data_IF_785730256498
#
_entry.id   IF_785730256498
#
_cell.length_a   1.000
_cell.length_b   1.000
_cell.length_c   1.000
_cell.angle_alpha   90.00
_cell.angle_beta   90.00
_cell.angle_gamma   90.00
#
_symmetry.space_group_name_H-M   'P 1'
#
loop_
_entity.id
_entity.type
_entity.pdbx_description
1 polymer ?
#
# COMPACT_ATOMS: atom_id res chain seq x y z
N UNK A 1 -30.38 -3.03 13.60
CA UNK A 1 -30.93 -2.92 12.58
C UNK A 1 -29.96 -2.37 11.48
N UNK A 2 -29.06 -3.12 11.14
CA UNK A 2 -28.06 -2.37 9.81
C UNK A 2 -28.51 -3.72 8.61
N UNK A 3 -28.86 -2.74 7.58
CA UNK A 3 -29.45 -3.79 6.44
C UNK A 3 -27.92 -4.06 5.61
N UNK A 4 -27.85 -5.01 5.66
CA UNK A 4 -26.68 -5.99 5.13
C UNK A 4 -27.00 -5.63 3.59
N UNK A 5 -27.39 -4.58 3.28
CA UNK A 5 -27.62 -4.13 1.27
C UNK A 5 -25.87 -3.55 0.65
N UNK A 6 -26.24 -4.66 -0.28
CA UNK A 6 -24.62 -4.63 -1.72
C UNK A 6 -23.70 -4.61 -1.05
N UNK A 7 -23.23 -5.78 -1.50
CA UNK A 7 -21.64 -6.50 -1.70
C UNK A 7 -20.84 -5.03 -2.29
N UNK A 8 -20.49 -3.69 -1.17
CA UNK A 8 -19.89 -2.78 -1.44
C UNK A 8 -18.72 -2.93 -2.87
N UNK A 9 -17.97 -3.93 -3.53
CA UNK A 9 -17.42 -4.43 -4.43
C UNK A 9 -18.34 -3.96 -5.86
N UNK A 10 -19.63 -4.37 -5.82
CA UNK A 10 -20.49 -4.11 -7.45
C UNK A 10 -20.50 -3.00 -7.54
N UNK A 11 -19.98 -2.13 -7.08
CA UNK A 11 -20.01 -0.22 -7.40
C UNK A 11 -18.63 -0.56 -8.05
N UNK A 12 -17.73 -1.38 -8.22
CA UNK A 12 -16.04 -1.56 -8.58
C UNK A 12 -15.42 -0.42 -7.75
N UNK A 13 -15.04 0.12 -6.59
CA UNK A 13 -15.14 0.77 -5.73
C UNK A 13 -13.07 1.16 -5.87
N UNK A 14 -12.86 -0.30 -6.11
CA UNK A 14 -10.76 -0.49 -6.36
C UNK A 14 -10.91 -0.16 -7.61
N UNK A 15 -9.61 0.87 -7.85
CA UNK A 15 -8.84 0.99 -9.32
C UNK A 15 -8.04 0.81 -9.23
N UNK A 16 -7.46 0.72 -10.58
CA UNK A 16 -5.82 0.00 -10.79
C UNK A 16 -5.69 -0.90 -10.89
N UNK A 17 -6.90 -1.88 -11.21
CA UNK A 17 -6.72 -3.64 -11.68
C UNK A 17 -6.51 -4.00 -9.43
N UNK A 18 -7.55 -3.01 -8.74
CA UNK A 18 -6.97 -3.57 -7.62
C UNK A 18 -8.38 -4.71 -7.31
N UNK A 19 -8.19 -5.77 -6.22
CA UNK A 19 -9.49 -6.82 -6.17
C UNK A 19 -10.59 -5.95 -4.32
N UNK A 20 -11.28 -5.71 -4.85
CA UNK A 20 -12.02 -6.01 -3.86
C UNK A 20 -12.50 -7.47 -2.98
N UNK A 21 -12.28 -7.33 -1.86
CA UNK A 21 -12.79 -8.39 -0.75
C UNK A 21 -13.82 -7.84 -0.04
N UNK A 22 -15.08 -8.41 0.31
CA UNK A 22 -16.32 -8.31 1.02
C UNK A 22 -15.74 -8.29 2.35
N UNK A 23 -15.70 -7.75 3.82
CA UNK A 23 -15.31 -8.09 4.68
C UNK A 23 -16.25 -7.60 5.88
N UNK A 24 -16.52 -8.27 6.98
CA UNK A 24 -17.42 -8.32 7.99
C UNK A 24 -16.46 -7.06 8.91
N UNK A 25 -17.74 -6.11 9.79
CA UNK A 25 -17.56 -4.91 10.25
C UNK A 25 -16.48 -5.16 11.51
N UNK A 26 -15.44 -3.77 11.47
CA UNK A 26 -15.96 -2.59 11.32
C UNK A 26 -15.76 -1.63 9.73
N UNK A 27 -15.21 -2.64 8.74
CA UNK A 27 -15.23 -2.33 7.53
C UNK A 27 -16.26 -2.93 6.58
N UNK A 28 -17.09 -2.51 5.79
CA UNK A 28 -17.51 -3.27 4.91
C UNK A 28 -17.16 -3.69 3.35
N UNK A 29 -16.20 -3.74 3.15
CA UNK A 29 -14.81 -3.78 1.99
C UNK A 29 -13.54 -3.22 2.54
N UNK A 30 -12.36 -4.23 1.71
CA UNK A 30 -11.45 -4.03 1.66
C UNK A 30 -10.89 -4.16 0.06
N UNK A 31 -9.71 -3.37 -0.24
CA UNK A 31 -9.25 -3.16 -1.54
C UNK A 31 -7.88 -3.86 -1.65
N UNK A 32 -7.70 -5.10 -2.18
CA UNK A 32 -6.00 -5.51 -2.51
C UNK A 32 -5.89 -4.94 -3.42
N UNK A 33 -4.31 -4.37 -3.35
CA UNK A 33 -3.96 -3.71 -4.62
C UNK A 33 -2.90 -4.27 -5.05
N UNK A 34 -2.49 -3.92 -6.34
CA UNK A 34 -1.87 -4.45 -6.98
C UNK A 34 0.15 -3.65 -6.49
N UNK A 35 0.86 -4.17 -6.56
CA UNK A 35 1.90 -3.55 -6.32
C UNK A 35 2.28 -2.61 -7.34
N UNK A 36 2.82 -1.57 -6.93
CA UNK A 36 2.97 0.02 -7.06
C UNK A 36 1.63 0.64 -7.19
N UNK A 37 0.78 0.15 -6.43
CA UNK A 37 -0.79 0.94 -5.88
C UNK A 37 -1.15 1.49 -4.65
N UNK A 38 -1.59 2.25 -3.81
CA UNK A 38 -1.89 2.23 -2.69
C UNK A 38 -3.04 3.09 -2.40
N UNK A 39 -3.55 3.42 -1.39
CA UNK A 39 -5.20 4.35 -0.60
C UNK A 39 -5.91 3.38 -0.48
N UNK A 40 -7.14 3.89 -0.39
CA UNK A 40 -8.52 3.20 0.29
C UNK A 40 -9.42 2.44 -1.10
N UNK A 41 -8.93 2.96 -2.27
CA UNK A 41 -9.52 2.54 -3.34
C UNK A 41 -8.44 1.85 -4.61
N UNK A 42 -7.00 2.19 -4.23
CA UNK A 42 -5.66 1.80 -4.96
C UNK A 42 -5.51 2.70 -5.77
N UNK A 43 -5.86 3.88 -5.77
CA UNK A 43 -6.10 5.42 -6.67
C UNK A 43 -4.75 5.80 -6.16
N UNK A 44 -3.56 5.60 -5.70
CA UNK A 44 -2.67 6.20 -5.58
C UNK A 44 -0.92 5.42 -5.92
N UNK A 45 -1.04 5.92 -7.29
CA UNK A 45 -0.04 5.02 -7.78
C UNK A 45 1.57 5.17 -6.93
N UNK A 46 2.56 4.07 -6.08
CA UNK A 46 3.45 4.38 -5.54
C UNK A 46 4.54 4.48 -6.56
N UNK A 47 4.56 4.07 -7.44
CA UNK A 47 5.63 4.32 -8.83
C UNK A 47 5.82 5.76 -9.09
N UNK A 48 4.30 6.57 -8.22
CA UNK A 48 5.08 8.14 -8.76
C UNK A 48 5.32 8.58 -7.12
N UNK A 49 4.83 8.12 -6.15
CA UNK A 49 5.01 8.29 -4.75
C UNK A 49 6.41 7.34 -4.27
N UNK A 50 7.50 7.10 -4.81
CA UNK A 50 8.79 6.99 -4.74
C UNK A 50 9.28 6.31 -3.32
N UNK A 51 8.94 5.03 -3.29
CA UNK A 51 9.21 4.11 -2.58
C UNK A 51 10.65 3.39 -3.22
N UNK A 52 10.75 3.62 -4.17
CA UNK A 52 12.24 3.20 -4.81
C UNK A 52 13.10 4.49 -4.57
N UNK A 53 13.05 5.43 -3.71
CA UNK A 53 14.22 6.10 -2.80
C UNK A 53 14.74 4.89 -1.59
N UNK A 54 16.09 4.63 -1.97
CA UNK A 54 16.22 4.21 -0.58
C UNK A 54 15.86 5.12 0.66
N UNK A 55 15.11 4.98 1.40
CA UNK A 55 14.87 5.77 2.73
C UNK A 55 16.41 6.44 2.69
N UNK A 56 15.70 7.57 3.40
CA UNK A 56 17.40 8.26 3.96
C UNK A 56 18.48 7.25 4.77
N UNK A 57 17.52 6.77 5.63
CA UNK A 57 17.65 5.50 6.83
C UNK A 57 18.69 4.15 5.74
N UNK A 58 18.37 3.98 4.61
CA UNK A 58 19.12 3.00 3.94
C UNK A 58 19.91 3.20 3.57
N UNK A 59 20.75 4.52 2.98
CA UNK A 59 21.97 4.95 2.79
C UNK A 59 22.58 5.50 3.92
N UNK A 60 22.15 6.01 4.77
CA UNK A 60 22.87 6.11 5.71
C UNK A 60 23.38 4.48 6.49
N UNK A 61 22.68 3.42 6.23
CA UNK A 61 23.26 2.65 6.70
C UNK A 61 24.26 2.09 5.91
N UNK A 62 23.92 2.31 4.70
CA UNK A 62 25.45 1.74 4.04
C UNK A 62 26.39 2.56 4.13
N UNK A 63 26.42 4.25 4.39
CA UNK A 63 27.67 4.75 5.01
C UNK A 63 27.92 4.43 6.06
N UNK A 64 27.16 4.34 6.70
CA UNK A 64 27.57 3.88 8.50
C UNK A 64 28.63 2.60 8.31
N UNK A 65 27.99 1.61 7.80
CA UNK A 65 28.14 0.42 6.98
C UNK A 65 29.85 0.61 6.48
N UNK A 66 30.06 1.37 5.54
CA UNK A 66 31.06 1.36 4.88
C UNK A 66 32.13 2.23 5.96
N UNK A 67 32.16 2.73 6.29
CA UNK A 67 32.45 3.68 7.32
C UNK A 67 32.98 2.97 8.42
N UNK A 68 32.22 2.08 8.93
CA UNK A 68 32.96 1.17 10.30
C UNK A 68 33.67 0.35 9.50
N UNK A 69 33.54 -0.51 8.19
CA UNK A 69 34.69 -1.62 7.68
C UNK A 69 35.51 -1.12 7.31
N UNK A 70 35.86 0.54 7.09
CA UNK A 70 37.13 1.26 6.94
C UNK A 70 38.00 1.72 8.26
N UNK A 71 36.95 1.51 9.40
CA UNK A 71 37.41 1.46 10.20
C UNK A 71 37.81 0.00 11.30
N UNK A 72 37.81 -0.47 10.49
CA UNK A 72 38.83 -2.23 11.45
C UNK A 72 40.01 -2.28 10.53
#
# INVERSE_FOLDING_TARGET
>A
MRCVNANECLWHPCQNGGRCRDHHPPKAYECICPLGFSGAHCELELLASGILTPSRDFIIALVICVSTLIRK
#
